data_IF_360702203595
#
_entry.id   IF_360702203595
#
_cell.length_a   1.000
_cell.length_b   1.000
_cell.length_c   1.000
_cell.angle_alpha   90.00
_cell.angle_beta   90.00
_cell.angle_gamma   90.00
#
_symmetry.space_group_name_H-M   'P 1'
#
loop_
_entity.id
_entity.type
_entity.pdbx_description
1 polymer ?
#
# COMPACT_ATOMS: atom_id res chain seq x y z
N UNK A 1 -11.62 19.99 13.09
CA UNK A 1 -10.42 18.39 12.95
C UNK A 1 -10.44 17.42 14.08
N UNK A 2 -10.72 16.35 13.60
CA UNK A 2 -10.39 15.41 14.96
C UNK A 2 -9.40 14.39 14.42
N UNK A 3 -8.32 14.83 15.74
CA UNK A 3 -6.87 14.04 15.90
C UNK A 3 -6.97 12.96 16.49
N UNK A 4 -6.38 11.86 16.03
CA UNK A 4 -6.41 10.60 16.78
C UNK A 4 -5.25 10.17 17.16
N UNK A 5 -5.37 9.83 18.33
CA UNK A 5 -3.44 9.57 19.04
C UNK A 5 -3.04 8.26 18.71
N UNK A 6 -2.17 7.97 18.21
CA UNK A 6 -1.42 6.56 17.93
C UNK A 6 -0.85 6.23 18.86
N UNK A 7 -1.23 5.44 19.68
CA UNK A 7 -0.74 4.62 21.12
C UNK A 7 0.83 4.21 20.80
N UNK A 8 2.21 4.91 21.41
CA UNK A 8 3.34 4.17 21.26
C UNK A 8 3.90 2.87 21.39
N UNK A 9 3.74 2.13 20.34
CA UNK A 9 3.94 0.69 20.39
C UNK A 9 5.32 0.37 21.58
N UNK A 10 4.80 0.50 23.38
CA UNK A 10 5.48 0.28 24.28
C UNK A 10 6.47 -1.32 23.55
N UNK A 11 7.86 -1.76 24.04
CA UNK A 11 8.31 -2.83 24.13
C UNK A 11 7.35 -3.85 25.10
N UNK A 12 6.70 -4.99 23.53
CA UNK A 12 5.11 -5.34 23.96
C UNK A 12 5.73 -6.50 24.16
N UNK A 13 5.11 -7.72 25.60
CA UNK A 13 5.06 -8.76 25.74
C UNK A 13 5.19 -9.49 24.54
N UNK A 14 6.25 -11.07 24.34
CA UNK A 14 6.18 -12.01 23.41
C UNK A 14 4.29 -11.98 22.59
N UNK A 15 3.63 -11.64 23.87
CA UNK A 15 2.02 -11.92 22.73
C UNK A 15 1.45 -10.65 21.82
N UNK A 16 2.15 -9.42 22.55
CA UNK A 16 1.56 -8.01 21.85
C UNK A 16 2.42 -8.08 20.03
N UNK A 17 4.19 -8.24 20.45
CA UNK A 17 5.04 -8.45 19.20
C UNK A 17 3.92 -9.76 18.61
N UNK A 18 3.61 -10.71 18.47
CA UNK A 18 2.61 -12.08 17.38
C UNK A 18 1.61 -10.94 16.72
N UNK A 19 0.55 -10.25 17.83
CA UNK A 19 -0.36 -9.59 17.58
C UNK A 19 0.07 -8.14 16.51
N UNK A 20 0.94 -7.33 16.48
CA UNK A 20 1.22 -6.68 15.68
C UNK A 20 1.45 -7.31 14.22
N UNK A 21 2.33 -7.83 14.30
CA UNK A 21 2.82 -8.99 13.39
C UNK A 21 1.75 -9.81 12.90
N UNK A 22 1.40 -10.42 13.10
CA UNK A 22 -0.21 -10.68 12.21
C UNK A 22 -0.97 -9.69 11.64
N UNK A 23 -1.35 -8.49 12.56
CA UNK A 23 -1.90 -7.47 11.85
C UNK A 23 -1.50 -6.80 10.68
N UNK A 24 -0.16 -6.87 10.63
CA UNK A 24 0.87 -6.15 9.76
C UNK A 24 0.34 -6.97 8.46
N UNK A 25 0.40 -8.56 8.63
CA UNK A 25 -0.18 -9.63 7.24
C UNK A 25 -1.35 -8.58 6.62
N UNK A 26 -1.99 -9.12 7.70
CA UNK A 26 -3.47 -9.04 7.38
C UNK A 26 -3.50 -7.51 6.62
N UNK A 27 -3.42 -6.93 7.08
CA UNK A 27 -3.08 -5.68 6.35
C UNK A 27 -2.33 -5.45 5.03
N UNK A 28 -1.29 -5.89 4.37
CA UNK A 28 -0.50 -6.66 3.72
C UNK A 28 -1.47 -7.25 2.64
N UNK A 29 -2.26 -8.53 2.91
CA UNK A 29 -3.15 -9.49 2.32
C UNK A 29 -4.22 -8.60 1.72
N UNK A 30 -5.10 -7.62 2.41
CA UNK A 30 -6.22 -6.47 2.28
C UNK A 30 -5.63 -5.78 1.13
N UNK A 31 -4.56 -4.99 1.34
CA UNK A 31 -3.99 -3.82 0.55
C UNK A 31 -3.73 -4.96 -0.55
N UNK A 32 -3.17 -5.89 -0.89
CA UNK A 32 -3.08 -6.57 -2.14
C UNK A 32 -4.66 -7.34 -3.14
N UNK A 33 -5.52 -7.14 -2.18
CA UNK A 33 -6.74 -7.62 -3.11
C UNK A 33 -6.99 -6.15 -3.35
N UNK A 34 -7.39 -5.11 -2.38
CA UNK A 34 -7.73 -3.32 -2.93
C UNK A 34 -6.72 -2.97 -4.17
N UNK A 35 -5.53 -3.43 -4.21
CA UNK A 35 -5.05 -3.05 -5.53
C UNK A 35 -5.65 -3.78 -6.97
N UNK A 36 -5.62 -5.11 -6.41
CA UNK A 36 -6.15 -6.13 -7.81
C UNK A 36 -7.41 -5.54 -8.29
N UNK A 37 -8.38 -5.66 -7.32
CA UNK A 37 -9.29 -4.76 -7.14
C UNK A 37 -9.21 -3.55 -8.55
N UNK A 38 -8.29 -2.48 -7.95
CA UNK A 38 -7.94 -1.23 -8.68
C UNK A 38 -7.40 -1.51 -9.84
N UNK A 39 -6.54 -2.54 -10.27
CA UNK A 39 -6.06 -2.98 -11.57
C UNK A 39 -7.26 -3.33 -12.48
N UNK A 40 -7.95 -3.97 -11.62
CA UNK A 40 -9.18 -4.41 -12.84
C UNK A 40 -10.80 -3.85 -13.05
N UNK A 41 -10.16 -2.61 -12.21
CA UNK A 41 -11.94 -1.61 -12.40
C UNK A 41 -11.64 -1.53 -13.80
N UNK A 42 -12.63 -0.27 -14.45
CA UNK A 42 -12.50 -0.47 -15.36
C UNK A 42 -11.52 1.26 -15.54
N UNK A 43 -10.72 1.15 -17.35
CA UNK A 43 -10.04 2.76 -16.88
C UNK A 43 -11.22 3.79 -16.64
N UNK A 44 -10.83 4.79 -16.46
CA UNK A 44 -11.32 5.83 -16.07
C UNK A 44 -10.55 7.29 -16.46
N UNK A 45 -10.57 8.38 -17.19
CA UNK A 45 -9.87 9.89 -17.06
C UNK A 45 -10.01 10.20 -16.05
N UNK A 46 -10.75 10.03 -14.88
CA UNK A 46 -10.93 10.80 -14.00
C UNK A 46 -9.91 10.51 -12.66
N UNK A 47 -9.62 9.00 -13.08
CA UNK A 47 -8.76 8.00 -12.09
C UNK A 47 -7.50 8.40 -11.86
N UNK A 48 -7.14 8.96 -10.79
CA UNK A 48 -5.44 9.79 -10.41
C UNK A 48 -5.22 9.40 -8.98
N UNK A 49 -4.01 8.80 -9.01
CA UNK A 49 -3.52 9.46 -7.67
C UNK A 49 -3.02 10.58 -6.91
N UNK A 50 -3.48 10.60 -5.86
CA UNK A 50 -3.60 12.03 -5.13
C UNK A 50 -2.57 11.63 -3.54
N UNK A 51 -1.58 10.81 -3.75
CA UNK A 51 -0.34 10.73 -2.70
C UNK A 51 1.33 11.11 -3.85
N UNK A 52 2.16 10.68 -2.72
CA UNK A 52 3.24 10.86 -3.84
C UNK A 52 3.70 9.75 -4.45
N UNK A 53 4.27 9.52 -5.50
CA UNK A 53 4.72 8.80 -6.34
C UNK A 53 5.55 7.71 -5.48
N UNK A 54 6.61 8.21 -4.41
CA UNK A 54 7.12 7.26 -3.11
C UNK A 54 6.11 6.27 -2.53
N UNK A 55 4.83 6.92 -2.49
CA UNK A 55 3.59 6.07 -1.30
C UNK A 55 3.63 5.02 -2.51
N UNK A 56 3.04 5.29 -3.57
CA UNK A 56 2.36 4.32 -4.97
C UNK A 56 3.22 3.09 -5.04
N UNK A 57 4.49 3.51 -4.98
CA UNK A 57 6.17 2.41 -5.25
C UNK A 57 5.98 1.77 -3.70
N UNK A 58 6.06 2.36 -2.71
CA UNK A 58 5.97 1.40 -1.53
C UNK A 58 4.26 0.33 -1.90
N UNK A 59 3.65 0.64 -1.71
CA UNK A 59 2.43 -0.04 -2.51
C UNK A 59 2.77 -0.98 -3.39
N UNK A 60 3.49 -0.55 -4.83
CA UNK A 60 3.71 -1.85 -5.33
C UNK A 60 4.70 -3.07 -4.69
N UNK A 61 5.53 -2.20 -4.09
CA UNK A 61 6.31 -3.12 -3.46
C UNK A 61 5.69 -4.03 -2.02
N UNK A 62 4.96 -4.09 -1.38
CA UNK A 62 4.38 -4.01 -0.36
C UNK A 62 3.46 -5.63 -1.07
N UNK A 63 2.94 -5.25 -2.21
CA UNK A 63 2.32 -6.20 -2.93
C UNK A 63 2.79 -7.53 -3.92
N UNK A 64 4.05 -6.90 -4.67
CA UNK A 64 5.06 -7.76 -5.01
C UNK A 64 5.84 -8.72 -3.80
N UNK A 65 5.69 -8.14 -2.61
CA UNK A 65 6.02 -9.02 -2.04
C UNK A 65 5.20 -10.10 -0.92
N UNK A 66 3.84 -10.34 -0.86
CA UNK A 66 3.18 -11.25 -0.73
C UNK A 66 2.68 -11.87 -1.55
N UNK A 67 3.11 -11.60 -2.85
CA UNK A 67 3.36 -12.42 -3.85
C UNK A 67 1.68 -13.20 -4.29
N UNK A 68 0.77 -12.49 -4.81
CA UNK A 68 -0.52 -12.95 -4.58
C UNK A 68 -1.32 -12.95 -5.83
N UNK A 69 -0.56 -11.94 -6.73
CA UNK A 69 -0.76 -10.98 -8.05
C UNK A 69 -0.24 -12.49 -8.77
N UNK A 70 -1.44 -12.70 -9.88
CA UNK A 70 -0.82 -13.68 -11.20
C UNK A 70 -0.98 -12.88 -12.52
N UNK A 71 -0.49 -13.05 -13.67
CA UNK A 71 -0.78 -12.51 -15.02
C UNK A 71 -1.83 -13.74 -15.40
N UNK A 72 -2.53 -12.78 -16.56
CA UNK A 72 -3.50 -13.67 -17.47
C UNK A 72 -2.70 -15.29 -17.90
N UNK A 73 -1.58 -15.72 -17.43
CA UNK A 73 -0.80 -16.66 -18.11
C UNK A 73 -0.72 -17.62 -16.80
N UNK A 74 -0.85 -17.55 -15.56
CA UNK A 74 -1.27 -17.95 -14.27
C UNK A 74 0.29 -17.22 -13.41
N UNK A 75 1.23 -16.83 -14.16
CA UNK A 75 2.17 -16.58 -13.53
C UNK A 75 2.54 -15.50 -12.79
N UNK A 76 3.41 -15.41 -11.43
CA UNK A 76 3.36 -14.36 -10.75
C UNK A 76 3.69 -13.33 -11.56
N UNK A 77 2.88 -12.13 -10.99
CA UNK A 77 3.70 -10.25 -11.94
C UNK A 77 4.92 -10.37 -11.61
N UNK A 78 5.91 -9.29 -12.20
CA UNK A 78 6.91 -9.13 -11.84
C UNK A 78 6.16 -7.90 -11.08
N UNK A 79 7.75 -7.30 -10.33
CA UNK A 79 7.54 -5.72 -9.60
C UNK A 79 7.38 -4.29 -10.63
N UNK A 80 8.01 -4.85 -12.09
CA UNK A 80 8.20 -3.44 -12.88
C UNK A 80 6.75 -3.56 -13.55
N UNK A 81 5.90 -5.31 -14.01
CA UNK A 81 4.79 -5.05 -14.16
C UNK A 81 3.75 -4.37 -13.63
N UNK A 82 3.54 -4.71 -12.38
CA UNK A 82 2.55 -4.41 -11.57
C UNK A 82 2.80 -2.55 -11.50
N UNK A 83 3.93 -2.35 -11.26
CA UNK A 83 4.26 -0.48 -11.10
C UNK A 83 3.82 0.04 -12.42
N UNK A 84 4.38 -0.64 -13.61
CA UNK A 84 3.79 -0.19 -15.22
C UNK A 84 1.96 0.32 -15.06
N UNK A 85 1.44 -1.40 -14.93
CA UNK A 85 -0.03 -0.82 -14.97
C UNK A 85 -0.70 -0.23 -14.22
N UNK A 86 -0.19 0.16 -12.67
CA UNK A 86 -0.86 0.69 -11.86
C UNK A 86 -0.65 2.49 -12.11
N UNK A 87 0.70 2.58 -12.88
CA UNK A 87 1.23 3.97 -13.45
C UNK A 87 0.42 4.29 -14.54
N UNK A 88 0.00 3.04 -15.15
CA UNK A 88 -0.70 3.82 -16.13
C UNK A 88 -2.11 3.78 -16.54
N UNK A 89 -2.64 2.96 -15.32
CA UNK A 89 -3.89 3.52 -14.82
C UNK A 89 -4.39 4.07 -14.06
N UNK A 90 -3.32 5.01 -13.28
CA UNK A 90 -3.38 6.43 -12.55
C UNK A 90 -3.38 7.51 -13.08
N UNK A 91 -2.91 7.63 -14.36
CA UNK A 91 -1.99 8.09 -15.20
C UNK A 91 -0.97 9.22 -14.38
N UNK A 92 -0.15 8.76 -13.72
CA UNK A 92 1.24 8.33 -13.31
C UNK A 92 2.68 7.87 -13.96
N UNK A 93 3.22 9.34 -14.34
CA UNK A 93 4.33 9.07 -14.55
C UNK A 93 5.22 8.03 -13.79
N UNK A 94 5.98 6.91 -14.28
CA UNK A 94 6.79 5.81 -13.59
C UNK A 94 8.17 6.29 -13.44
N UNK A 95 8.67 6.09 -12.06
CA UNK A 95 10.44 6.82 -11.88
C UNK A 95 11.05 5.92 -12.58
N UNK A 96 11.82 6.24 -12.79
CA UNK A 96 13.07 5.57 -13.45
C UNK A 96 13.62 4.32 -12.79
N UNK A 97 13.48 4.79 -11.65
CA UNK A 97 14.45 3.76 -10.46
C UNK A 97 12.97 3.54 -9.31
N UNK A 98 12.15 2.74 -9.88
CA UNK A 98 11.05 2.70 -9.28
C UNK A 98 10.75 2.22 -7.52
N UNK A 99 12.15 0.58 -7.61
CA UNK A 99 12.43 -0.30 -6.74
C UNK A 99 12.94 0.75 -5.46
N UNK A 100 13.88 1.53 -6.17
CA UNK A 100 14.40 2.25 -5.18
C UNK A 100 13.94 3.27 -4.60
N UNK A 101 13.29 3.82 -4.94
CA UNK A 101 11.79 4.62 -4.17
C UNK A 101 11.29 4.36 -3.71
N UNK A 102 10.88 2.74 -3.85
CA UNK A 102 9.36 2.27 -2.63
C UNK A 102 10.61 1.80 -1.73
N UNK A 103 11.85 1.36 -1.94
CA UNK A 103 12.89 0.56 -1.03
C UNK A 103 13.04 1.87 0.52
N UNK A 104 13.18 3.17 -0.02
CA UNK A 104 12.91 4.39 0.87
C UNK A 104 11.86 4.77 1.63
N UNK A 105 11.03 4.69 0.83
CA UNK A 105 9.70 4.58 1.33
C UNK A 105 8.98 4.05 2.33
N UNK A 106 9.48 2.61 2.05
CA UNK A 106 9.09 1.50 3.52
C UNK A 106 10.41 1.89 4.89
N UNK A 107 11.42 2.68 4.64
CA UNK A 107 11.78 2.73 5.65
C UNK A 107 12.11 4.30 6.41
N UNK A 108 10.90 4.78 6.08
CA UNK A 108 9.95 6.09 6.93
C UNK A 108 9.92 5.78 8.18
N UNK A 109 10.15 6.07 9.18
CA UNK A 109 10.38 5.92 10.47
C UNK A 109 9.60 6.96 11.43
N UNK A 110 8.85 7.73 10.44
CA UNK A 110 7.51 8.25 11.41
C UNK A 110 7.57 9.54 11.91
N UNK A 111 8.56 10.45 11.75
CA UNK A 111 9.29 11.76 12.47
C UNK A 111 8.29 12.52 11.67
N UNK A 112 8.12 12.29 10.18
CA UNK A 112 7.40 13.31 9.52
C UNK A 112 6.32 12.97 8.77
N UNK A 113 6.68 11.60 8.22
CA UNK A 113 5.33 10.92 7.48
C UNK A 113 5.92 9.42 7.90
N UNK A 114 4.70 8.69 8.24
CA UNK A 114 5.26 7.00 8.10
C UNK A 114 5.01 6.33 7.22
N UNK A 115 5.43 5.26 6.97
CA UNK A 115 5.23 4.08 5.79
C UNK A 115 3.68 4.13 5.16
N UNK A 116 3.67 3.56 4.38
CA UNK A 116 1.86 3.72 3.89
C UNK A 116 1.23 2.50 4.54
N UNK A 117 2.05 1.48 4.49
CA UNK A 117 1.54 0.45 5.36
C UNK A 117 1.09 0.62 7.11
N UNK A 118 1.65 1.71 7.71
CA UNK A 118 1.53 2.20 9.06
C UNK A 118 -0.24 2.80 8.70
N UNK A 119 -0.03 4.04 7.93
CA UNK A 119 -1.35 4.34 7.79
C UNK A 119 -2.21 3.65 7.75
N UNK A 120 -2.12 2.69 6.56
CA UNK A 120 -3.08 1.76 6.18
C UNK A 120 -3.49 0.71 7.25
N UNK A 121 -2.72 0.42 7.94
CA UNK A 121 -3.30 -0.42 9.19
C UNK A 121 -3.86 0.33 10.23
N UNK A 122 -3.61 1.45 10.71
CA UNK A 122 -4.25 2.42 10.76
C UNK A 122 -5.82 2.96 10.85
N UNK A 123 -5.70 3.02 9.50
CA UNK A 123 -7.04 3.02 8.72
C UNK A 123 -8.30 1.75 8.75
N UNK A 124 -6.97 0.86 8.60
CA UNK A 124 -7.85 -0.58 8.70
C UNK A 124 -8.59 -0.21 10.28
N UNK A 125 -7.72 -0.44 11.08
CA UNK A 125 -8.57 -0.71 12.69
C UNK A 125 -9.22 0.47 13.20
N UNK A 126 -8.93 1.38 12.64
CA UNK A 126 -10.63 3.18 13.45
C UNK A 126 -11.28 3.02 12.33
N UNK A 127 -11.45 2.29 11.18
CA UNK A 127 -12.59 3.26 10.22
C UNK A 127 -13.12 1.86 9.60
N UNK A 128 -13.46 1.05 10.22
CA UNK A 128 -14.24 -0.07 10.11
C UNK A 128 -13.69 -1.32 8.65
N UNK A 129 -12.69 -1.30 8.66
CA UNK A 129 -11.80 -1.36 6.99
C UNK A 129 -11.93 -0.86 5.85
N UNK A 130 -12.22 0.10 6.23
CA UNK A 130 -12.53 0.69 4.99
C UNK A 130 -10.76 0.79 4.16
N UNK A 131 -10.61 0.96 2.83
CA UNK A 131 -9.42 0.97 2.00
C UNK A 131 -8.49 2.44 2.19
N UNK A 132 -7.87 2.25 2.76
CA UNK A 132 -6.84 3.92 2.54
C UNK A 132 -6.13 3.79 1.14
N UNK A 133 -6.46 2.54 0.58
CA UNK A 133 -6.10 2.97 -0.99
C UNK A 133 -7.11 3.68 -2.29
N UNK A 134 -7.79 3.66 -1.82
CA UNK A 134 -9.23 3.77 -2.06
C UNK A 134 -9.54 5.37 -2.01
N UNK A 135 -9.09 6.07 -0.89
CA UNK A 135 -9.04 7.38 -0.02
C UNK A 135 -7.85 8.43 -1.25
N UNK A 136 -7.17 7.34 -1.36
CA UNK A 136 -5.65 8.05 -2.55
C UNK A 136 -5.99 8.47 -3.82
N UNK A 137 -7.03 7.15 -4.52
CA UNK A 137 -7.82 7.50 -5.70
C UNK A 137 -8.52 8.11 -5.87
N UNK A 138 -8.10 9.46 -6.54
CA UNK A 138 -9.54 10.30 -6.30
C UNK A 138 -10.27 9.75 -7.79
N UNK A 139 -11.79 9.73 -7.92
CA UNK A 139 -12.66 9.18 -8.94
C UNK A 139 -13.34 10.57 -9.29
#
# INVERSE_FOLDING_TARGET
MNYNYRTPLNPASSEQQLMIKQQRRMARTKLAQDFCQLLNSPNSPNLHWNSTISDLMEVVLLVFQEGNIVNKTGCPCSFRDMATEICNKLHVKQPRYARRCANQATQRKGVRQCSFLDRYLFTMTNNNGDSLLNQYVGR
#
